data_IF_757290895562
#
_entry.id   IF_757290895562
#
_cell.length_a   1.000
_cell.length_b   1.000
_cell.length_c   1.000
_cell.angle_alpha   90.00
_cell.angle_beta   90.00
_cell.angle_gamma   90.00
#
_symmetry.space_group_name_H-M   'P 1'
#
loop_
_entity.id
_entity.type
_entity.pdbx_description
1 polymer ?
#
# COMPACT_ATOMS: atom_id res chain seq x y z
N UNK A 1 27.12 -4.75 -24.47
CA UNK A 1 25.89 -5.04 -23.10
C UNK A 1 24.54 -3.80 -23.07
N UNK A 2 23.39 -4.39 -23.16
CA UNK A 2 22.75 -3.54 -23.34
C UNK A 2 22.86 -2.35 -21.64
N UNK A 3 22.29 -1.23 -22.59
CA UNK A 3 22.19 -0.02 -21.30
C UNK A 3 21.10 -0.46 -20.45
N UNK A 4 21.27 -0.35 -18.96
CA UNK A 4 20.01 -1.09 -18.64
C UNK A 4 19.30 0.55 -17.78
N UNK A 5 19.85 0.87 -18.32
CA UNK A 5 18.78 2.92 -18.13
C UNK A 5 17.22 2.84 -18.74
N UNK A 6 16.72 3.35 -17.14
CA UNK A 6 15.35 3.23 -17.67
C UNK A 6 14.76 3.98 -18.94
N UNK A 7 15.54 5.10 -19.38
CA UNK A 7 15.50 6.10 -20.53
C UNK A 7 14.86 5.06 -21.56
N UNK A 8 15.10 4.25 -22.16
CA UNK A 8 14.87 2.76 -22.76
C UNK A 8 13.53 2.57 -22.66
N UNK A 9 12.83 1.95 -21.91
CA UNK A 9 11.75 1.59 -20.82
C UNK A 9 11.00 2.44 -21.21
N UNK A 10 11.05 3.84 -21.29
CA UNK A 10 10.53 4.81 -21.45
C UNK A 10 10.26 5.39 -22.80
N UNK A 11 11.05 5.10 -24.00
CA UNK A 11 11.12 5.64 -25.14
C UNK A 11 11.32 4.54 -26.13
N UNK A 12 11.25 3.61 -26.12
CA UNK A 12 11.03 2.17 -26.93
C UNK A 12 9.46 2.47 -26.94
N UNK A 13 9.35 1.91 -28.24
CA UNK A 13 7.72 2.14 -29.06
C UNK A 13 7.40 0.63 -28.24
N UNK A 14 6.01 0.40 -28.04
CA UNK A 14 5.55 -0.56 -27.59
C UNK A 14 5.67 -1.80 -28.57
N UNK A 15 6.64 -2.76 -28.34
CA UNK A 15 6.58 -3.95 -29.57
C UNK A 15 5.35 -4.24 -30.74
N UNK A 16 5.52 -4.56 -31.32
CA UNK A 16 4.39 -4.75 -31.97
C UNK A 16 3.97 -6.33 -32.58
N UNK A 17 3.16 -6.94 -31.51
CA UNK A 17 2.77 -7.84 -31.32
C UNK A 17 1.19 -8.24 -32.09
N UNK A 18 1.17 -9.01 -32.99
CA UNK A 18 0.00 -9.89 -33.89
C UNK A 18 -1.32 -9.29 -32.56
N UNK A 19 -2.23 -8.87 -33.55
CA UNK A 19 -3.76 -8.57 -32.69
C UNK A 19 -3.85 -10.17 -32.33
N UNK A 20 -4.10 -11.32 -33.23
CA UNK A 20 -4.40 -13.20 -32.62
C UNK A 20 -3.49 -12.86 -31.36
N UNK A 21 -2.30 -12.94 -31.11
CA UNK A 21 -1.67 -13.25 -30.08
C UNK A 21 -2.08 -12.46 -28.70
N UNK A 22 -2.41 -10.92 -28.91
CA UNK A 22 -2.92 -9.92 -28.51
C UNK A 22 -4.10 -10.57 -27.92
N UNK A 23 -5.12 -11.11 -28.48
CA UNK A 23 -6.20 -11.51 -27.79
C UNK A 23 -6.62 -12.42 -27.19
N UNK A 24 -5.65 -13.68 -27.76
CA UNK A 24 -5.36 -14.72 -26.68
C UNK A 24 -4.71 -14.97 -25.70
N UNK A 25 -3.22 -13.91 -25.58
CA UNK A 25 -3.11 -13.48 -24.33
C UNK A 25 -3.54 -12.90 -23.27
N UNK A 26 -4.40 -12.28 -23.76
CA UNK A 26 -5.71 -11.38 -22.35
C UNK A 26 -6.82 -12.46 -22.15
N UNK A 27 -7.23 -13.03 -23.59
CA UNK A 27 -8.06 -14.07 -23.05
C UNK A 27 -7.56 -15.38 -22.15
N UNK A 28 -6.66 -15.82 -22.07
CA UNK A 28 -5.55 -16.61 -21.24
C UNK A 28 -5.46 -15.93 -19.64
N UNK A 29 -4.99 -14.92 -19.66
CA UNK A 29 -5.25 -14.25 -18.60
C UNK A 29 -6.58 -13.86 -17.72
N UNK A 30 -7.83 -13.50 -18.13
CA UNK A 30 -9.43 -14.07 -18.07
C UNK A 30 -9.37 -14.98 -17.56
N UNK A 31 -9.24 -16.44 -18.19
CA UNK A 31 -9.79 -17.26 -18.31
C UNK A 31 -8.72 -18.24 -16.49
N UNK A 32 -8.07 -17.60 -16.15
CA UNK A 32 -7.10 -17.86 -14.98
C UNK A 32 -8.22 -17.35 -13.89
N UNK A 33 -8.77 -18.08 -12.86
CA UNK A 33 -9.34 -17.46 -11.73
C UNK A 33 -8.19 -17.28 -10.65
N UNK A 34 -8.56 -16.10 -10.34
CA UNK A 34 -7.41 -15.31 -9.12
C UNK A 34 -8.47 -15.83 -8.14
N UNK A 35 -7.22 -16.52 -6.82
CA UNK A 35 -7.85 -16.82 -5.71
C UNK A 35 -6.82 -15.98 -4.72
N UNK A 36 -7.27 -15.14 -4.05
CA UNK A 36 -6.97 -14.04 -2.74
C UNK A 36 -6.81 -14.54 -1.34
N UNK A 37 -5.43 -15.56 -2.05
CA UNK A 37 -4.63 -16.39 -0.62
C UNK A 37 -4.63 -15.52 0.03
N UNK A 38 -4.15 -14.51 0.20
CA UNK A 38 -4.05 -13.63 1.44
C UNK A 38 -4.79 -12.99 2.30
N UNK A 39 -5.61 -12.90 1.53
CA UNK A 39 -7.53 -12.82 2.02
C UNK A 39 -7.26 -11.05 1.93
N UNK A 40 -6.30 -10.18 1.87
CA UNK A 40 -6.33 -8.28 1.41
C UNK A 40 -7.91 -8.03 1.35
N UNK A 41 -8.63 -8.55 0.55
CA UNK A 41 -10.21 -8.30 -0.16
C UNK A 41 -10.80 -8.30 0.81
N UNK A 42 -11.85 -7.40 1.66
CA UNK A 42 -12.84 -7.34 2.03
C UNK A 42 -14.17 -6.70 1.53
N UNK A 43 -15.19 -7.85 1.75
CA UNK A 43 -16.63 -7.60 0.91
C UNK A 43 -16.88 -6.36 1.01
N UNK A 44 -17.64 -5.61 0.80
CA UNK A 44 -18.59 -5.01 -0.26
C UNK A 44 -19.35 -4.05 1.56
N UNK A 45 -19.75 -4.98 1.77
CA UNK A 45 -20.67 -5.13 3.47
C UNK A 45 -19.65 -5.11 4.95
N UNK A 46 -18.42 -5.25 4.22
CA UNK A 46 -17.85 -5.37 5.59
C UNK A 46 -16.81 -4.52 5.52
N UNK A 47 -16.19 -3.41 4.24
CA UNK A 47 -15.86 -1.76 4.00
C UNK A 47 -16.66 -0.80 5.26
N UNK A 48 -15.88 -0.65 5.53
CA UNK A 48 -16.23 0.55 6.09
C UNK A 48 -15.11 1.78 5.55
N UNK A 49 -16.09 2.91 5.09
CA UNK A 49 -14.90 3.99 4.62
C UNK A 49 -14.40 4.55 5.92
N UNK A 50 -13.46 5.03 5.30
CA UNK A 50 -12.68 6.10 5.92
C UNK A 50 -13.40 7.61 6.27
N UNK A 51 -14.28 8.06 7.12
CA UNK A 51 -14.44 9.13 7.02
C UNK A 51 -13.45 10.33 7.33
N UNK A 52 -13.27 11.42 6.05
CA UNK A 52 -12.58 12.38 6.15
C UNK A 52 -12.87 13.19 8.09
N UNK A 53 -11.95 13.84 8.89
CA UNK A 53 -12.12 14.70 9.59
C UNK A 53 -12.36 16.10 9.40
N UNK A 54 -13.63 16.29 8.32
CA UNK A 54 -14.02 17.38 8.08
C UNK A 54 -14.30 18.16 9.91
N UNK A 55 -13.26 19.15 9.88
CA UNK A 55 -13.27 19.77 10.90
C UNK A 55 -14.95 20.50 11.02
N UNK A 56 -15.31 20.44 10.29
CA UNK A 56 -16.93 21.41 10.22
C UNK A 56 -17.72 20.25 9.29
N UNK A 57 -18.59 18.96 9.41
CA UNK A 57 -19.94 19.32 9.72
C UNK A 57 -20.50 18.57 10.49
N UNK A 58 -21.32 18.88 11.01
CA UNK A 58 -22.42 18.00 11.78
C UNK A 58 -23.20 17.20 11.07
N UNK A 59 -23.60 15.77 11.28
CA UNK A 59 -25.01 15.09 10.94
C UNK A 59 -24.10 13.93 9.79
N UNK A 60 -23.72 13.23 10.12
CA UNK A 60 -24.90 11.66 9.86
C UNK A 60 -24.42 10.54 11.05
N UNK A 61 -25.60 10.34 11.83
CA UNK A 61 -25.49 9.64 13.04
C UNK A 61 -26.30 8.65 13.02
N UNK A 62 -25.04 7.26 12.85
CA UNK A 62 -25.45 5.82 13.22
C UNK A 62 -24.65 4.56 13.99
N UNK A 63 -23.80 5.06 15.12
CA UNK A 63 -23.86 3.91 15.72
C UNK A 63 -22.76 2.77 15.82
N UNK A 64 -21.57 3.48 16.45
CA UNK A 64 -20.72 2.79 17.47
C UNK A 64 -20.94 1.28 16.79
N UNK A 65 -19.68 0.81 16.75
CA UNK A 65 -18.33 -0.27 17.52
C UNK A 65 -17.57 0.77 18.24
N UNK A 66 -17.37 0.05 19.76
CA UNK A 66 -16.33 0.80 19.73
C UNK A 66 -15.15 0.03 19.52
N UNK A 67 -14.47 1.15 18.54
CA UNK A 67 -13.19 0.97 17.58
C UNK A 67 -12.49 0.10 19.42
N UNK A 68 -12.22 -0.81 19.31
CA UNK A 68 -11.13 -1.59 20.28
C UNK A 68 -9.69 -1.12 19.86
N UNK A 69 -9.32 0.16 19.98
CA UNK A 69 -7.71 0.66 20.34
C UNK A 69 -7.22 -0.45 20.63
N UNK A 70 -6.41 -1.55 20.37
CA UNK A 70 -5.76 -2.05 21.34
C UNK A 70 -4.32 -1.34 20.97
N UNK A 71 -3.86 -0.05 21.13
CA UNK A 71 -2.84 0.32 20.54
C UNK A 71 -2.79 0.86 22.18
N UNK A 72 -2.42 -0.17 23.29
CA UNK A 72 -2.31 0.40 24.47
C UNK A 72 -1.74 -0.86 25.25
N UNK A 73 -0.14 -1.27 24.88
CA UNK A 73 0.62 -1.64 25.47
C UNK A 73 1.70 -0.29 26.31
N UNK A 74 1.16 0.44 27.01
CA UNK A 74 2.54 1.56 27.98
C UNK A 74 3.46 0.26 28.45
N UNK A 75 4.96 0.75 28.57
CA UNK A 75 5.95 -0.20 29.09
C UNK A 75 5.92 -1.09 30.12
N UNK A 76 6.21 -2.35 29.85
CA UNK A 76 6.83 -3.20 30.66
C UNK A 76 8.28 -3.83 30.17
N UNK A 77 9.67 -3.59 30.45
CA UNK A 77 11.03 -3.78 29.92
C UNK A 77 11.03 -5.27 29.77
N UNK A 78 10.34 -5.83 28.82
CA UNK A 78 11.21 -7.89 28.83
C UNK A 78 11.68 -7.42 28.00
N UNK A 79 13.05 -7.71 28.65
CA UNK A 79 14.30 -7.79 27.62
C UNK A 79 14.18 -9.23 26.72
N UNK A 80 14.04 -8.37 25.31
CA UNK A 80 14.05 -9.08 24.09
C UNK A 80 14.31 -8.05 22.91
N UNK A 81 15.39 -8.28 22.01
CA UNK A 81 15.35 -7.39 21.49
C UNK A 81 14.40 -8.22 20.02
N UNK A 82 12.69 -7.59 19.86
CA UNK A 82 12.43 -8.10 18.60
C UNK A 82 13.39 -6.71 17.59
N UNK A 83 13.96 -7.61 16.61
CA UNK A 83 14.71 -6.95 15.23
C UNK A 83 13.45 -6.54 14.24
N UNK A 84 13.12 -4.83 14.74
CA UNK A 84 12.44 -4.59 13.15
C UNK A 84 13.12 -3.57 12.50
N UNK A 85 13.85 -4.71 11.16
CA UNK A 85 14.20 -4.97 10.22
C UNK A 85 13.87 -3.51 9.33
N UNK A 86 12.70 -2.87 9.27
CA UNK A 86 12.42 -1.67 8.50
C UNK A 86 12.31 -0.91 9.45
N UNK A 87 12.99 0.61 9.52
CA UNK A 87 12.48 1.22 10.16
C UNK A 87 13.40 2.30 10.73
N UNK A 88 14.97 2.57 10.04
CA UNK A 88 15.59 4.31 9.90
C UNK A 88 15.63 4.67 9.46
N UNK A 89 14.61 5.48 9.51
CA UNK A 89 14.66 7.02 8.87
C UNK A 89 15.10 8.06 9.62
N UNK A 90 16.61 8.21 10.22
CA UNK A 90 17.18 9.40 10.63
C UNK A 90 16.70 10.58 10.14
N UNK A 91 15.81 11.55 11.22
CA UNK A 91 15.61 12.95 10.76
C UNK A 91 16.99 13.49 11.24
N UNK A 92 18.07 13.42 10.20
CA UNK A 92 19.04 14.56 10.62
C UNK A 92 18.73 15.93 11.14
N UNK A 93 19.18 16.16 12.22
CA UNK A 93 18.44 17.92 12.13
C UNK A 93 19.57 18.67 11.95
N UNK A 94 19.41 19.54 10.49
CA UNK A 94 19.93 20.78 10.27
C UNK A 94 20.30 21.59 11.37
N UNK A 95 21.10 21.49 12.14
CA UNK A 95 21.40 22.54 12.91
C UNK A 95 22.18 23.44 12.56
N UNK A 96 21.76 24.56 12.04
CA UNK A 96 22.67 26.07 11.59
C UNK A 96 23.73 26.01 12.76
N UNK A 97 24.75 26.39 12.31
CA UNK A 97 25.68 27.08 12.75
C UNK A 97 26.77 28.10 11.65
N UNK A 98 26.66 29.49 11.83
CA UNK A 98 27.06 30.68 11.28
C UNK A 98 28.76 30.09 12.11
N UNK A 99 29.59 31.11 11.14
CA UNK A 99 30.52 31.48 11.75
C UNK A 99 31.55 31.56 10.49
#
# INVERSE_FOLDING_TARGET
>A
MADLSLADALTEPPPEIEEEIKRDFIATLESEAFEDVVGETVGKTDYIPLLDVDEKTENSESKKKPFSDTSQIEGTPSSKPTVLANGDHGIEGNDTIEA
#
